data_IF_091083532136
#
_entry.id   IF_091083532136
#
_cell.length_a   1.000
_cell.length_b   1.000
_cell.length_c   1.000
_cell.angle_alpha   90.00
_cell.angle_beta   90.00
_cell.angle_gamma   90.00
#
_symmetry.space_group_name_H-M   'P 1'
#
loop_
_entity.id
_entity.type
_entity.pdbx_description
1 polymer ?
#
# COMPACT_ATOMS: atom_id res chain seq x y z
N UNK A 1 -1.70 -8.49 -2.57
CA UNK A 1 -2.72 -7.74 -2.88
C UNK A 1 -2.36 -6.71 -4.67
N UNK A 2 -3.08 -6.87 -5.44
CA UNK A 2 -3.25 -5.96 -6.35
C UNK A 2 -3.44 -4.89 -6.18
N UNK A 3 -2.37 -3.40 -7.14
CA UNK A 3 -2.69 -2.53 -6.23
C UNK A 3 -4.13 -1.91 -7.01
N UNK A 4 -4.44 -0.84 -5.87
CA UNK A 4 -6.23 0.09 -6.51
C UNK A 4 -5.44 1.00 -7.31
N UNK A 5 -6.15 1.45 -7.76
CA UNK A 5 -6.01 3.17 -8.90
C UNK A 5 -5.53 4.39 -7.67
N UNK A 6 -4.28 4.60 -7.92
CA UNK A 6 -4.31 5.60 -7.26
C UNK A 6 -4.68 6.98 -6.53
N UNK A 7 -5.37 6.89 -5.05
CA UNK A 7 -6.25 7.95 -5.21
C UNK A 7 -5.30 9.36 -4.62
N UNK A 8 -4.08 8.97 -4.54
CA UNK A 8 -3.07 10.23 -3.98
C UNK A 8 -2.31 10.36 -5.29
N UNK A 9 -2.60 11.87 -5.60
CA UNK A 9 -1.78 11.57 -6.74
C UNK A 9 -1.20 13.05 -6.84
N UNK A 10 0.21 13.52 -7.20
CA UNK A 10 0.82 14.96 -7.22
C UNK A 10 0.87 16.00 -8.61
N UNK A 11 0.55 16.64 -8.78
CA UNK A 11 0.07 17.68 -9.85
C UNK A 11 1.66 17.76 -10.49
N UNK A 12 2.28 17.71 -11.03
CA UNK A 12 3.33 18.31 -12.13
C UNK A 12 3.90 19.29 -12.24
N UNK A 13 2.92 20.07 -12.24
CA UNK A 13 2.67 21.59 -12.33
C UNK A 13 3.32 22.37 -11.70
N UNK A 14 2.65 21.85 -10.37
CA UNK A 14 2.55 22.88 -9.09
C UNK A 14 3.19 22.67 -8.04
N UNK A 15 3.63 21.23 -7.58
CA UNK A 15 3.60 20.23 -6.99
C UNK A 15 2.57 19.19 -5.70
N UNK A 16 2.02 20.32 -5.76
CA UNK A 16 0.10 19.46 -4.85
C UNK A 16 -0.53 18.36 -4.66
N UNK A 17 -0.43 17.81 -3.81
CA UNK A 17 -1.04 16.50 -3.81
C UNK A 17 -2.43 16.56 -3.48
N UNK A 18 -3.26 15.67 -4.47
CA UNK A 18 -4.38 15.47 -4.49
C UNK A 18 -5.16 14.56 -4.46
N UNK A 19 -5.89 13.50 -4.01
CA UNK A 19 -7.02 12.48 -3.57
C UNK A 19 -7.99 12.76 -4.64
N UNK A 20 -7.97 11.90 -5.74
CA UNK A 20 -8.78 11.61 -6.73
C UNK A 20 -10.34 11.10 -6.54
N UNK A 21 -10.55 10.58 -5.32
CA UNK A 21 -11.97 9.86 -4.54
C UNK A 21 -12.60 11.03 -4.05
N UNK A 22 -11.89 12.27 -3.91
CA UNK A 22 -12.67 13.79 -3.18
C UNK A 22 -12.74 14.56 -4.20
N UNK A 23 -12.27 14.54 -5.18
CA UNK A 23 -12.67 15.17 -7.07
C UNK A 23 -13.78 14.68 -7.59
N UNK A 24 -13.98 13.43 -7.63
CA UNK A 24 -14.99 12.62 -8.38
C UNK A 24 -16.58 13.46 -7.57
N UNK A 25 -16.69 13.60 -6.13
CA UNK A 25 -17.57 14.03 -5.31
C UNK A 25 -17.61 15.79 -5.95
N UNK A 26 -16.67 16.52 -6.63
CA UNK A 26 -16.56 17.63 -6.81
C UNK A 26 -17.49 17.94 -8.25
N UNK A 27 -16.99 17.24 -9.47
CA UNK A 27 -17.70 16.40 -10.80
C UNK A 27 -19.12 16.37 -10.64
N UNK A 28 -19.71 15.23 -9.50
CA UNK A 28 -20.94 15.31 -9.45
C UNK A 28 -21.60 16.54 -9.13
N UNK A 29 -21.02 17.36 -8.15
CA UNK A 29 -22.02 17.82 -7.70
C UNK A 29 -21.92 19.92 -8.92
N UNK A 30 -21.19 19.85 -9.56
CA UNK A 30 -21.40 20.82 -10.57
C UNK A 30 -21.67 20.88 -11.80
N UNK A 31 -22.14 19.68 -12.39
CA UNK A 31 -22.69 19.48 -13.72
C UNK A 31 -21.76 19.65 -14.99
N UNK A 32 -21.88 19.21 -15.65
CA UNK A 32 -21.48 18.77 -17.35
C UNK A 32 -20.60 20.42 -17.47
N UNK A 33 -18.64 20.04 -16.70
CA UNK A 33 -18.42 21.10 -17.60
C UNK A 33 -18.25 20.87 -18.92
N UNK A 34 -18.00 22.20 -19.26
CA UNK A 34 -18.52 22.79 -21.00
C UNK A 34 -17.45 21.99 -21.51
N UNK A 35 -17.30 20.89 -22.33
CA UNK A 35 -16.53 20.65 -23.11
C UNK A 35 -15.87 21.98 -24.14
N UNK A 36 -14.75 22.77 -23.44
CA UNK A 36 -14.33 23.41 -24.33
C UNK A 36 -13.52 22.92 -25.48
N UNK A 37 -14.07 23.01 -26.56
CA UNK A 37 -13.36 22.76 -28.04
C UNK A 37 -11.83 23.54 -27.76
N UNK A 38 -10.71 22.29 -27.89
CA UNK A 38 -9.55 23.27 -28.02
C UNK A 38 -9.29 22.42 -26.09
N UNK A 39 -8.95 20.76 -26.17
CA UNK A 39 -8.59 20.36 -24.94
C UNK A 39 -7.38 20.33 -24.91
N UNK A 40 -7.53 21.62 -23.51
CA UNK A 40 -6.18 21.27 -22.50
C UNK A 40 -5.79 19.84 -22.37
N UNK A 41 -4.41 19.64 -23.13
CA UNK A 41 -3.63 18.27 -22.62
C UNK A 41 -3.17 18.33 -21.13
N UNK A 42 -4.20 17.61 -20.55
CA UNK A 42 -3.68 17.66 -18.54
C UNK A 42 -2.91 16.23 -19.38
N UNK A 43 -1.82 16.65 -18.15
CA UNK A 43 -1.05 14.39 -18.36
C UNK A 43 -2.01 13.86 -17.37
N UNK A 44 -1.79 12.68 -17.99
CA UNK A 44 -2.34 11.94 -16.98
C UNK A 44 -1.92 11.77 -15.35
N UNK A 45 -2.81 11.20 -14.81
CA UNK A 45 -2.69 10.91 -13.48
C UNK A 45 -1.18 9.38 -13.21
N UNK A 46 -0.07 9.53 -12.34
CA UNK A 46 0.51 8.84 -12.29
C UNK A 46 0.57 8.40 -10.73
N UNK A 47 0.93 7.08 -10.53
CA UNK A 47 1.56 6.37 -9.15
C UNK A 47 2.37 7.30 -8.53
N UNK A 48 2.37 7.72 -7.52
CA UNK A 48 3.70 8.75 -6.66
C UNK A 48 5.15 7.27 -6.57
N UNK A 49 6.06 7.85 -6.87
CA UNK A 49 7.17 7.89 -6.30
C UNK A 49 7.20 7.35 -4.90
N UNK A 50 8.22 6.45 -4.25
CA UNK A 50 8.12 6.11 -2.65
C UNK A 50 8.16 7.26 -2.10
N UNK A 51 9.59 7.93 -2.66
CA UNK A 51 10.07 9.08 -1.96
C UNK A 51 8.20 10.14 -1.73
N UNK A 52 7.27 10.32 -2.78
CA UNK A 52 6.67 11.26 -2.65
C UNK A 52 5.41 10.37 -1.68
N UNK A 53 5.33 10.25 -1.87
CA UNK A 53 4.22 8.92 -0.76
C UNK A 53 5.09 9.21 0.79
N UNK A 54 6.63 9.56 1.27
CA UNK A 54 6.92 10.11 2.18
C UNK A 54 6.52 11.76 2.22
N UNK A 55 6.48 12.07 1.60
CA UNK A 55 6.78 13.67 1.05
C UNK A 55 5.00 14.28 1.61
N UNK A 56 3.87 13.20 1.51
CA UNK A 56 2.65 13.53 1.44
C UNK A 56 2.13 13.13 2.68
N UNK A 57 3.12 12.36 3.48
CA UNK A 57 2.58 11.92 4.80
C UNK A 57 3.32 12.99 5.65
N UNK A 58 4.41 13.74 5.29
CA UNK A 58 4.70 14.77 6.10
C UNK A 58 4.28 16.05 5.80
N UNK A 59 3.82 15.96 4.49
CA UNK A 59 2.61 17.65 4.32
C UNK A 59 1.36 17.61 4.66
N UNK A 60 0.65 18.49 4.73
CA UNK A 60 -0.92 18.55 4.84
C UNK A 60 -1.57 17.68 3.81
N UNK A 61 -1.11 17.21 3.14
CA UNK A 61 -1.87 16.64 2.26
C UNK A 61 -2.88 15.17 2.93
N UNK A 62 -2.22 14.91 4.19
CA UNK A 62 -3.08 13.62 4.74
C UNK A 62 -4.01 14.33 5.86
N UNK A 63 -5.15 14.69 5.99
CA UNK A 63 -5.50 15.15 6.99
C UNK A 63 -6.89 14.05 7.89
N UNK A 64 -6.82 13.00 7.92
CA UNK A 64 -7.19 11.91 8.45
C UNK A 64 -6.26 10.88 8.83
N UNK A 65 -7.18 9.63 9.68
CA UNK A 65 -5.80 8.48 10.21
C UNK A 65 -6.66 7.86 8.91
N UNK A 66 -7.56 7.58 8.15
CA UNK A 66 -7.34 6.97 7.08
C UNK A 66 -6.78 7.47 6.12
N UNK A 67 -6.20 8.36 5.32
CA UNK A 67 -5.90 9.09 4.64
C UNK A 67 -3.89 8.97 4.92
N UNK A 68 -3.58 8.16 6.21
CA UNK A 68 -2.29 7.59 6.70
C UNK A 68 -2.52 6.54 6.59
N UNK A 69 -3.31 5.96 6.51
CA UNK A 69 -3.36 4.16 6.25
C UNK A 69 -2.96 3.79 4.81
N UNK A 70 -4.15 4.55 4.05
CA UNK A 70 -3.66 4.52 2.51
C UNK A 70 -2.51 4.93 2.03
N UNK A 71 -2.13 6.02 2.49
CA UNK A 71 -0.56 6.47 1.91
C UNK A 71 0.30 5.55 2.46
N UNK A 72 0.33 4.76 3.43
CA UNK A 72 1.39 4.14 4.24
C UNK A 72 1.14 2.25 3.71
N UNK A 73 -0.06 2.04 3.15
CA UNK A 73 -0.59 0.98 2.35
C UNK A 73 0.41 0.86 1.31
N UNK A 74 -0.06 1.90 0.27
CA UNK A 74 0.62 2.38 -1.04
C UNK A 74 2.87 2.20 -0.71
N UNK A 75 2.90 2.95 0.06
CA UNK A 75 4.57 2.37 0.74
C UNK A 75 4.70 1.30 0.41
N UNK A 76 4.19 0.19 1.46
CA UNK A 76 4.38 -1.17 2.02
C UNK A 76 4.12 -2.02 0.18
N UNK A 77 3.16 -1.43 -0.71
CA UNK A 77 2.94 -1.72 -2.05
C UNK A 77 4.28 -1.63 -2.94
N UNK A 78 4.64 -0.26 -2.59
CA UNK A 78 5.42 0.01 -4.09
C UNK A 78 6.89 -0.17 -3.66
N UNK A 79 7.21 -0.83 -2.25
CA UNK A 79 8.57 -1.36 -1.89
C UNK A 79 8.28 -3.29 -2.17
N UNK A 80 7.03 -3.34 -2.50
CA UNK A 80 6.93 -4.73 -2.78
C UNK A 80 7.08 -4.75 -4.61
N UNK A 81 6.39 -4.13 -5.20
CA UNK A 81 6.69 -3.77 -6.61
C UNK A 81 7.68 -3.45 -7.17
N UNK A 82 9.00 -3.06 -6.54
CA UNK A 82 10.34 -3.61 -6.80
C UNK A 82 10.45 -4.54 -6.77
N UNK A 83 10.61 -5.49 -5.71
CA UNK A 83 10.72 -6.75 -5.95
C UNK A 83 10.05 -7.07 -6.89
N UNK A 84 8.65 -7.25 -7.41
CA UNK A 84 7.77 -8.05 -8.41
C UNK A 84 8.48 -7.21 -9.19
N UNK A 85 8.98 -6.51 -9.89
CA UNK A 85 10.04 -5.76 -11.20
C UNK A 85 11.33 -6.04 -11.32
N UNK A 86 11.57 -6.91 -10.34
CA UNK A 86 13.04 -8.16 -10.49
C UNK A 86 14.23 -6.91 -9.87
N UNK A 87 13.86 -5.99 -9.43
CA UNK A 87 14.76 -4.93 -8.87
C UNK A 87 14.91 -5.30 -7.13
N UNK A 88 15.89 -4.67 -6.80
CA UNK A 88 16.63 -4.54 -5.28
C UNK A 88 14.84 -4.37 -4.33
N UNK A 89 14.72 -4.82 -3.43
CA UNK A 89 13.88 -4.36 -2.28
C UNK A 89 14.22 -2.97 -2.00
N UNK A 90 15.03 -2.98 -1.62
CA UNK A 90 15.86 -1.62 -0.81
C UNK A 90 17.00 -1.39 -1.78
N UNK A 91 17.14 0.06 -2.03
CA UNK A 91 18.63 0.60 -2.68
C UNK A 91 19.68 0.93 -1.85
N UNK A 92 19.57 0.64 -0.14
CA UNK A 92 20.47 1.20 1.12
C UNK A 92 19.82 1.00 1.98
N UNK A 93 20.20 1.38 2.76
CA UNK A 93 20.55 1.21 4.55
C UNK A 93 19.50 2.46 5.21
N UNK A 94 19.39 3.50 4.38
CA UNK A 94 18.25 4.14 4.86
C UNK A 94 17.15 4.14 3.71
N UNK A 95 16.63 3.33 2.81
CA UNK A 95 15.68 3.03 2.27
C UNK A 95 15.15 1.96 2.90
N UNK A 96 15.73 1.61 3.19
CA UNK A 96 15.49 -0.04 4.35
C UNK A 96 14.81 1.06 6.22
N UNK A 97 15.28 1.42 6.15
CA UNK A 97 14.75 2.41 7.51
C UNK A 97 13.35 3.05 7.62
N UNK A 98 13.13 3.65 6.38
CA UNK A 98 12.18 4.38 6.18
C UNK A 98 10.90 3.26 6.17
N UNK A 99 11.00 2.20 4.88
CA UNK A 99 10.23 1.43 5.05
C UNK A 99 9.69 0.49 6.34
N UNK A 100 10.99 -0.17 6.71
CA UNK A 100 10.49 -0.13 8.59
C UNK A 100 10.03 0.20 9.39
N UNK A 101 9.80 1.87 9.16
CA UNK A 101 9.01 2.58 9.80
C UNK A 101 7.74 2.23 9.62
N UNK A 102 7.30 2.90 7.84
CA UNK A 102 6.55 2.68 7.32
C UNK A 102 5.86 1.45 7.68
N UNK A 103 6.25 0.28 7.99
CA UNK A 103 5.48 -1.44 7.91
C UNK A 103 5.22 -1.25 9.29
N UNK A 104 5.86 -0.83 10.53
CA UNK A 104 5.73 -0.67 11.95
C UNK A 104 4.78 0.30 12.05
N UNK A 105 4.15 1.22 11.66
CA UNK A 105 3.22 2.09 11.73
C UNK A 105 1.76 1.37 11.06
N UNK A 106 2.08 0.72 10.53
CA UNK A 106 0.76 0.00 10.01
C UNK A 106 -0.23 -0.90 10.81
N UNK A 107 0.87 -1.35 11.41
CA UNK A 107 -0.16 -2.42 12.56
C UNK A 107 -0.91 -1.84 13.58
N UNK A 108 -0.51 -0.39 13.70
CA UNK A 108 -1.52 0.49 14.87
C UNK A 108 -3.11 0.85 13.60
N UNK A 109 -3.38 0.63 12.41
CA UNK A 109 -4.26 0.82 11.95
C UNK A 109 -5.00 -0.59 11.23
N UNK A 110 -4.57 -1.62 11.56
CA UNK A 110 -4.77 -3.13 10.98
C UNK A 110 -5.73 -3.69 12.62
N UNK A 111 -7.48 -3.81 11.87
CA UNK A 111 -7.98 -4.70 13.07
C UNK A 111 -7.76 -6.00 13.15
N UNK A 112 -7.83 -6.77 14.47
CA UNK A 112 -8.12 -8.02 14.81
C UNK A 112 -9.74 -8.68 14.44
N UNK A 113 -10.52 -8.22 14.18
CA UNK A 113 -11.75 -8.77 13.78
C UNK A 113 -11.70 -8.35 12.15
N UNK A 114 -11.15 -8.62 11.24
CA UNK A 114 -11.19 -8.22 10.01
C UNK A 114 -10.64 -8.90 9.19
N UNK A 115 -10.36 -9.70 8.60
CA UNK A 115 -9.44 -11.34 8.28
C UNK A 115 -9.14 -10.66 7.35
N UNK A 116 -8.77 -9.62 6.34
CA UNK A 116 -7.93 -8.90 5.26
C UNK A 116 -6.73 -8.27 6.21
N UNK A 117 -7.54 -7.41 7.50
CA UNK A 117 -6.66 -6.73 8.41
C UNK A 117 -5.34 -8.11 8.87
N UNK A 118 -5.96 -9.30 9.25
CA UNK A 118 -4.89 -10.28 10.10
C UNK A 118 -4.25 -10.58 8.90
N UNK A 119 -4.41 -11.10 7.49
CA UNK A 119 -3.55 -11.55 6.79
C UNK A 119 -2.12 -10.49 6.25
N UNK A 120 -2.64 -9.20 5.99
CA UNK A 120 -2.01 -8.17 6.19
C UNK A 120 -0.80 -7.94 7.24
N UNK A 121 -1.45 -8.11 8.87
CA UNK A 121 -0.91 -8.21 9.83
C UNK A 121 0.64 -9.28 9.94
N UNK A 122 -0.26 -10.94 9.21
CA UNK A 122 0.72 -12.23 9.10
C UNK A 122 1.59 -11.53 7.85
N UNK A 123 1.65 -10.93 6.92
CA UNK A 123 2.46 -10.84 5.85
C UNK A 123 3.74 -9.77 6.56
N UNK A 124 2.85 -8.14 7.70
CA UNK A 124 3.95 -7.38 7.80
C UNK A 124 4.86 -8.02 9.50
N UNK A 125 4.53 -9.13 9.48
CA UNK A 125 5.11 -10.13 10.57
C UNK A 125 6.30 -11.16 9.81
N UNK A 126 6.00 -11.19 8.39
CA UNK A 126 6.67 -12.27 7.96
C UNK A 126 7.87 -11.47 7.39
N UNK A 127 7.60 -10.06 6.62
CA UNK A 127 8.28 -9.22 6.27
C UNK A 127 9.26 -8.55 7.05
N UNK A 128 9.31 -8.44 8.17
CA UNK A 128 9.72 -8.36 9.25
C UNK A 128 10.75 -8.92 9.71
N UNK A 129 10.25 -10.40 9.35
CA UNK A 129 11.23 -11.67 9.81
C UNK A 129 10.58 -11.85 11.34
N UNK A 130 9.36 -11.84 11.38
CA UNK A 130 8.70 -12.27 12.57
C UNK A 130 8.04 -13.31 12.38
N UNK A 131 8.39 -15.01 11.76
CA UNK A 131 7.68 -15.87 11.18
C UNK A 131 6.74 -16.43 12.45
N UNK A 132 7.52 -16.90 13.27
CA UNK A 132 6.20 -17.58 14.44
C UNK A 132 5.02 -16.33 14.93
N UNK A 133 5.10 -15.19 14.65
CA UNK A 133 4.09 -14.44 15.14
C UNK A 133 3.01 -14.33 13.60
N UNK A 134 3.65 -14.85 12.44
CA UNK A 134 3.36 -14.29 11.20
C UNK A 134 2.25 -15.89 11.73
N UNK A 135 2.96 -16.93 11.66
CA UNK A 135 2.55 -18.52 12.14
C UNK A 135 1.56 -18.35 12.24
N UNK A 136 1.36 -17.61 14.00
CA UNK A 136 0.20 -17.80 15.23
C UNK A 136 -1.19 -16.83 14.34
N UNK A 137 -0.90 -16.33 13.65
CA UNK A 137 -2.36 -15.16 13.13
C UNK A 137 -2.35 -16.34 12.10
N UNK A 138 -2.20 -16.60 10.88
CA UNK A 138 -2.18 -17.55 10.15
C UNK A 138 -2.84 -19.19 10.45
N UNK A 139 -2.68 -19.52 11.66
CA UNK A 139 -3.03 -20.42 12.05
C UNK A 139 -4.51 -20.21 12.32
N UNK A 140 -4.95 -19.27 13.26
CA UNK A 140 -6.09 -18.85 13.83
C UNK A 140 -7.07 -18.76 13.01
N UNK A 141 -7.27 -18.66 11.17
CA UNK A 141 -7.88 -18.56 10.39
C UNK A 141 -8.71 -19.94 10.01
N UNK A 142 -9.48 -19.87 9.74
CA UNK A 142 -10.62 -20.74 9.11
C UNK A 142 -9.89 -21.83 8.24
N UNK A 143 -9.77 -22.88 8.37
CA UNK A 143 -9.33 -23.86 7.62
C UNK A 143 -9.84 -24.43 5.51
N UNK A 144 -11.33 -24.59 6.08
CA UNK A 144 -12.02 -24.98 5.30
C UNK A 144 -12.57 -23.57 4.09
N UNK A 145 -12.41 -22.23 5.02
CA UNK A 145 -11.82 -21.07 4.01
C UNK A 145 -10.67 -20.61 3.03
N UNK A 146 -9.64 -20.60 4.61
CA UNK A 146 -8.55 -20.30 3.70
C UNK A 146 -7.17 -21.14 4.16
N UNK A 147 -7.49 -22.44 3.71
CA UNK A 147 -6.49 -23.56 3.67
C UNK A 147 -5.57 -23.14 2.74
N UNK A 148 -5.75 -22.42 1.89
CA UNK A 148 -4.71 -22.44 0.61
C UNK A 148 -4.06 -21.56 1.04
N UNK A 149 -4.50 -20.06 1.84
CA UNK A 149 -3.87 -18.99 2.32
C UNK A 149 -2.66 -19.61 2.98
N UNK A 150 -3.17 -20.27 4.32
CA UNK A 150 -2.51 -20.70 5.49
C UNK A 150 -1.41 -21.44 4.48
N UNK A 151 -1.48 -22.73 3.34
CA UNK A 151 -0.47 -23.22 3.25
C UNK A 151 0.83 -22.63 2.77
N UNK A 152 0.32 -21.42 1.70
CA UNK A 152 1.42 -21.16 0.76
C UNK A 152 1.96 -20.09 2.10
N UNK A 153 1.50 -19.14 3.45
CA UNK A 153 2.16 -18.73 4.19
C UNK A 153 2.94 -19.62 5.47
N UNK A 154 2.28 -20.68 5.12
CA UNK A 154 3.59 -21.80 5.56
C UNK A 154 4.84 -22.10 5.31
N UNK A 155 4.79 -22.25 4.10
CA UNK A 155 5.90 -22.49 3.05
C UNK A 155 6.71 -21.86 2.92
N UNK A 156 6.22 -20.33 2.62
CA UNK A 156 7.00 -19.00 2.87
C UNK A 156 7.98 -18.89 3.98
N UNK A 157 7.29 -18.99 5.34
CA UNK A 157 8.24 -19.01 6.28
C UNK A 157 8.92 -20.18 6.80
N UNK A 158 8.71 -21.67 6.20
CA UNK A 158 9.94 -22.38 6.27
C UNK A 158 11.38 -22.35 5.45
N UNK A 159 10.80 -21.28 4.35
CA UNK A 159 12.12 -20.63 3.31
C UNK A 159 12.92 -19.60 4.09
N UNK A 160 12.01 -18.81 5.12
CA UNK A 160 12.34 -17.73 5.59
C UNK A 160 12.20 -16.60 4.51
N UNK A 161 11.49 -16.53 3.86
CA UNK A 161 10.51 -15.64 3.07
C UNK A 161 10.35 -14.85 3.45
N UNK A 162 11.17 -13.36 3.38
CA UNK A 162 11.10 -11.87 3.52
C UNK A 162 10.64 -10.71 2.47
N UNK A 163 10.51 -11.47 1.36
CA UNK A 163 9.88 -10.77 0.17
C UNK A 163 8.52 -10.89 0.17
N UNK A 164 7.87 -10.22 -0.85
CA UNK A 164 6.61 -10.41 -1.41
C UNK A 164 6.33 -11.59 -2.23
N UNK A 165 5.29 -12.91 -2.42
CA UNK A 165 5.32 -14.01 -2.96
C UNK A 165 3.50 -14.07 -3.54
N UNK A 166 3.49 -14.65 -4.27
CA UNK A 166 2.74 -14.96 -5.05
C UNK A 166 1.79 -16.48 -4.76
N UNK A 167 0.30 -16.45 -4.39
CA UNK A 167 -0.15 -17.48 -4.58
C UNK A 167 -0.25 -18.22 -5.66
N UNK A 168 0.67 -19.56 -5.41
CA UNK A 168 0.42 -20.82 -6.73
C UNK A 168 -0.67 -21.65 -6.59
#
# INVERSE_FOLDING_TARGET
MLPTFPDLVKCEKCGSFLWLNRMAAWSERNGNLPQKEGSIKATPAQFLSIHEYFEALSSSACDSKEDIFDVRMAIWQAYNDRHREGKDMFRNSYDESLWLESAKALFDFLESGDINHQVMKAELYRNLGEFEKCMSIINELDEESYGWIKQAFKQECKKKNKLVFQFS
#
